data_IF_967011987067
#
_entry.id   IF_967011987067
#
_cell.length_a   1.000
_cell.length_b   1.000
_cell.length_c   1.000
_cell.angle_alpha   90.00
_cell.angle_beta   90.00
_cell.angle_gamma   90.00
#
_symmetry.space_group_name_H-M   'P 1'
#
loop_
_entity.id
_entity.type
_entity.pdbx_description
1 polymer ?
#
# COMPACT_ATOMS: atom_id res chain seq x y z
N UNK A 1 -3.70 17.39 11.59
CA UNK A 1 -4.33 18.61 10.27
C UNK A 1 -5.71 17.80 9.84
N UNK A 2 -6.77 19.14 10.27
CA UNK A 2 -7.84 19.54 9.41
C UNK A 2 -7.65 18.48 7.79
N UNK A 3 -8.80 18.11 7.37
CA UNK A 3 -8.61 17.10 5.92
C UNK A 3 -8.17 15.89 6.32
N UNK A 4 -8.18 15.03 4.43
CA UNK A 4 -7.81 13.75 4.46
C UNK A 4 -6.32 13.59 4.46
N UNK A 5 -6.22 12.42 4.09
CA UNK A 5 -4.84 11.55 3.50
C UNK A 5 -4.36 12.19 2.51
N UNK A 6 -5.26 12.35 1.57
CA UNK A 6 -4.95 13.23 0.11
C UNK A 6 -3.92 14.59 0.63
N UNK A 7 -4.63 15.60 1.29
CA UNK A 7 -4.84 16.53 1.54
C UNK A 7 -2.90 17.22 2.16
N UNK A 8 -3.11 16.39 3.28
CA UNK A 8 -1.65 15.82 3.73
C UNK A 8 -0.39 15.42 2.71
N UNK A 9 -0.81 14.80 1.93
CA UNK A 9 0.26 14.27 0.57
C UNK A 9 -0.14 15.54 -0.09
N UNK A 10 -0.73 16.12 -0.25
CA UNK A 10 -0.65 17.47 -1.94
C UNK A 10 0.17 18.69 -0.66
N UNK A 11 -0.10 19.05 0.55
CA UNK A 11 0.68 19.77 1.25
C UNK A 11 1.97 19.08 0.89
N UNK A 12 2.23 18.31 1.17
CA UNK A 12 3.54 17.70 1.17
C UNK A 12 4.29 18.00 -0.16
N UNK A 13 3.68 17.39 -1.30
CA UNK A 13 4.24 17.84 -2.81
C UNK A 13 4.76 19.13 -3.15
N UNK A 14 3.15 20.12 -2.37
CA UNK A 14 3.65 21.34 -2.78
C UNK A 14 5.36 21.75 -1.58
N UNK A 15 5.29 21.28 -0.56
CA UNK A 15 6.73 21.77 0.14
C UNK A 15 8.11 20.78 -0.53
N UNK A 16 7.89 20.05 -1.21
CA UNK A 16 9.13 19.67 -2.03
C UNK A 16 9.24 20.11 -3.20
N UNK A 17 8.01 20.69 -3.66
CA UNK A 17 8.38 21.43 -4.99
C UNK A 17 8.84 23.09 -4.81
N UNK A 18 8.34 23.42 -3.18
CA UNK A 18 9.22 25.11 -3.02
C UNK A 18 11.16 24.23 -2.80
N UNK A 19 11.50 24.39 -3.42
CA UNK A 19 13.36 24.33 -3.39
C UNK A 19 13.71 25.00 -2.17
N UNK A 20 13.79 26.27 -2.42
CA UNK A 20 14.16 27.01 -1.20
C UNK A 20 14.00 26.73 0.23
N UNK A 21 12.64 25.76 0.60
CA UNK A 21 12.28 25.53 1.61
C UNK A 21 12.46 24.09 1.97
N UNK A 22 12.26 23.24 1.12
CA UNK A 22 12.98 22.01 0.84
C UNK A 22 14.50 21.79 1.61
N UNK A 23 15.31 22.42 0.66
CA UNK A 23 16.46 22.61 0.75
C UNK A 23 17.11 23.21 2.35
N UNK A 24 16.40 24.11 2.66
CA UNK A 24 16.49 24.96 3.87
C UNK A 24 16.34 24.26 5.27
N UNK A 25 15.08 23.51 5.00
CA UNK A 25 15.05 22.04 6.39
C UNK A 25 15.36 20.73 6.00
N UNK A 26 15.73 20.55 4.80
CA UNK A 26 16.53 19.59 4.58
C UNK A 26 15.36 18.62 4.53
N UNK A 27 14.53 18.93 3.29
CA UNK A 27 13.01 17.99 3.90
C UNK A 27 12.97 16.67 3.34
N UNK A 28 12.61 15.38 4.06
CA UNK A 28 13.01 14.29 3.72
C UNK A 28 11.27 13.44 3.75
N UNK A 29 10.77 12.92 3.05
CA UNK A 29 9.60 12.08 3.02
C UNK A 29 10.02 10.75 3.51
N UNK A 30 9.06 10.61 4.61
CA UNK A 30 9.01 9.25 5.64
C UNK A 30 7.93 8.58 5.14
N UNK A 31 7.26 8.17 3.86
CA UNK A 31 5.93 7.75 3.29
C UNK A 31 6.30 6.88 2.31
N UNK A 32 5.46 5.92 1.76
CA UNK A 32 5.36 5.21 0.14
C UNK A 32 6.03 5.92 -0.35
N UNK A 33 6.00 7.40 -1.16
CA UNK A 33 6.86 7.51 -1.83
C UNK A 33 8.09 7.29 -2.09
N UNK A 34 8.66 7.23 -0.67
CA UNK A 34 10.31 7.55 -0.80
C UNK A 34 10.73 5.97 -1.40
N UNK A 35 11.57 6.12 -2.20
CA UNK A 35 12.20 4.92 -2.60
C UNK A 35 12.85 3.87 -1.74
N UNK A 36 13.39 4.66 -0.73
CA UNK A 36 14.09 4.17 0.54
C UNK A 36 13.58 3.02 1.24
N UNK A 37 12.13 3.08 1.05
CA UNK A 37 10.84 2.88 1.69
C UNK A 37 10.63 1.38 1.04
N UNK A 38 10.69 1.57 -0.43
CA UNK A 38 10.33 1.00 -1.03
C UNK A 38 11.41 -0.91 -1.11
N UNK A 39 13.29 0.09 -1.19
CA UNK A 39 13.98 -0.45 -1.32
C UNK A 39 13.80 -1.52 0.38
N UNK A 40 13.42 -0.97 1.31
CA UNK A 40 13.50 -1.76 2.67
C UNK A 40 12.76 -2.88 2.57
N UNK A 41 11.30 -3.08 2.13
CA UNK A 41 10.56 -3.71 2.14
C UNK A 41 10.56 -5.28 1.05
N UNK A 42 11.91 -5.01 -0.08
CA UNK A 42 12.14 -5.92 -0.66
C UNK A 42 12.48 -6.90 -0.08
N UNK A 43 13.29 -6.78 1.79
CA UNK A 43 13.63 -7.52 2.29
C UNK A 43 12.79 -8.87 3.09
N UNK A 44 11.81 -8.08 2.73
CA UNK A 44 10.50 -9.34 3.07
C UNK A 44 10.22 -10.38 1.89
N UNK A 45 10.33 -9.98 1.28
CA UNK A 45 10.65 -11.25 -0.11
C UNK A 45 11.07 -11.99 -0.10
N UNK A 46 12.71 -11.33 0.29
CA UNK A 46 13.55 -12.45 0.34
C UNK A 46 13.41 -13.20 1.50
N UNK A 47 13.50 -12.50 2.88
CA UNK A 47 13.31 -13.26 4.01
C UNK A 47 11.79 -14.65 4.34
N UNK A 48 10.55 -14.30 3.66
CA UNK A 48 10.08 -14.94 3.76
C UNK A 48 9.76 -16.06 2.32
N UNK A 49 10.50 -16.14 1.15
CA UNK A 49 11.02 -16.84 0.37
C UNK A 49 12.04 -17.66 0.86
N UNK A 50 12.66 -17.38 1.86
CA UNK A 50 13.86 -18.45 1.85
C UNK A 50 13.28 -18.82 3.13
N UNK A 51 12.83 -18.46 4.33
CA UNK A 51 11.80 -19.44 4.97
C UNK A 51 10.99 -20.89 4.33
N UNK A 52 10.26 -20.83 3.44
CA UNK A 52 9.65 -21.47 2.60
C UNK A 52 10.68 -22.39 1.84
N UNK A 53 11.73 -21.99 1.48
CA UNK A 53 13.00 -23.01 0.68
C UNK A 53 12.84 -22.76 -0.81
N UNK A 54 12.55 -21.21 -1.17
CA UNK A 54 12.74 -20.33 -2.25
C UNK A 54 13.87 -20.97 -3.59
N UNK A 55 14.71 -21.24 -2.96
CA UNK A 55 16.14 -21.87 -3.32
C UNK A 55 15.88 -22.93 -4.34
N UNK A 56 14.51 -23.58 -4.08
CA UNK A 56 14.35 -24.90 -4.56
C UNK A 56 12.99 -25.06 -5.28
N UNK A 57 12.15 -24.34 -4.64
CA UNK A 57 10.74 -23.89 -5.66
C UNK A 57 10.43 -22.59 -5.81
N UNK A 58 9.95 -22.03 -6.73
CA UNK A 58 8.69 -21.12 -6.71
C UNK A 58 7.81 -20.37 -5.72
N UNK A 59 7.65 -19.31 -5.24
CA UNK A 59 6.45 -18.71 -4.54
C UNK A 59 5.73 -17.79 -5.17
N UNK A 60 4.41 -17.54 -4.78
CA UNK A 60 3.96 -16.50 -5.29
C UNK A 60 3.83 -15.99 -4.14
N UNK A 61 2.76 -14.40 -4.36
CA UNK A 61 3.04 -13.61 -3.07
C UNK A 61 1.88 -12.67 -3.22
N UNK A 62 0.79 -12.73 -2.42
CA UNK A 62 -0.60 -11.76 -2.35
C UNK A 62 -0.24 -10.49 -1.70
N UNK A 63 -0.63 -9.55 -1.65
CA UNK A 63 0.08 -8.42 -1.45
C UNK A 63 -1.44 -7.25 -1.39
N UNK A 64 -1.55 -7.22 0.18
CA UNK A 64 -2.53 -5.88 0.17
C UNK A 64 -1.85 -4.14 -0.17
N UNK A 65 -2.79 -4.08 -1.42
CA UNK A 65 -2.20 -2.84 -2.01
C UNK A 65 -2.91 -1.81 -1.77
N UNK A 66 -2.39 -0.81 -1.11
CA UNK A 66 -2.96 0.99 -1.74
C UNK A 66 -2.08 1.54 -2.61
N UNK A 67 -1.19 2.09 -1.96
CA UNK A 67 0.01 2.69 -2.71
C UNK A 67 0.48 2.00 -3.46
N UNK A 68 0.75 0.86 -3.96
CA UNK A 68 1.73 -0.32 -4.48
C UNK A 68 3.24 -0.02 -4.30
N UNK A 69 3.03 0.82 -3.61
CA UNK A 69 5.29 0.27 -2.74
C UNK A 69 5.53 -0.39 -2.31
N UNK A 70 4.71 -1.61 -1.68
CA UNK A 70 5.09 -3.29 -0.85
C UNK A 70 4.94 -4.00 -2.30
N UNK A 71 3.79 -4.01 -2.98
CA UNK A 71 4.21 -4.92 -4.36
C UNK A 71 4.91 -4.66 -5.46
N UNK A 72 5.43 -3.17 -5.74
CA UNK A 72 6.70 -3.37 -6.32
C UNK A 72 7.89 -3.41 -6.00
N UNK A 73 7.78 -3.55 -4.68
CA UNK A 73 9.08 -4.22 -3.96
C UNK A 73 9.09 -5.50 -3.84
N UNK A 74 8.19 -6.31 -4.21
CA UNK A 74 8.14 -7.48 -4.83
C UNK A 74 8.79 -8.15 -6.47
N UNK A 75 8.20 -6.83 -7.30
CA UNK A 75 8.90 -6.83 -8.10
C UNK A 75 10.22 -6.59 -8.65
N UNK A 76 10.44 -5.76 -7.42
CA UNK A 76 12.29 -5.56 -7.74
C UNK A 76 12.90 -6.69 -7.11
N UNK A 77 12.38 -7.28 -6.55
CA UNK A 77 12.79 -8.53 -5.81
C UNK A 77 12.66 -9.96 -6.75
N UNK A 78 11.94 -10.15 -7.34
CA UNK A 78 11.83 -10.60 -8.88
C UNK A 78 12.96 -10.39 -9.78
N UNK A 79 12.82 -8.84 -10.00
CA UNK A 79 14.01 -8.53 -11.17
C UNK A 79 15.42 -8.57 -10.19
N UNK A 80 16.07 -8.27 -8.93
CA UNK A 80 16.93 -9.47 -8.43
C UNK A 80 16.98 -10.41 -8.79
N UNK A 81 16.42 -11.66 -9.00
CA UNK A 81 16.26 -13.12 -9.49
C UNK A 81 15.68 -13.83 -8.54
N UNK A 82 14.76 -13.97 -7.01
CA UNK A 82 13.75 -13.70 -6.11
C UNK A 82 12.61 -14.89 -7.22
N UNK A 83 12.99 -16.35 -6.81
CA UNK A 83 11.93 -17.16 -7.96
C UNK A 83 10.83 -17.00 -7.44
N UNK A 84 9.59 -15.62 -7.63
CA UNK A 84 8.68 -15.24 -8.01
C UNK A 84 8.23 -15.86 -8.75
N UNK A 85 6.91 -16.99 -8.89
CA UNK A 85 6.19 -17.62 -9.75
C UNK A 85 5.00 -16.19 -9.96
N UNK A 86 4.37 -15.37 -9.03
CA UNK A 86 2.92 -14.96 -9.13
C UNK A 86 3.01 -13.42 -7.99
N UNK A 87 2.77 -12.47 -8.25
CA UNK A 87 2.29 -11.51 -7.64
C UNK A 87 1.35 -10.82 -7.77
N UNK A 88 0.67 -10.76 -6.79
CA UNK A 88 -1.39 -10.78 -6.94
C UNK A 88 -1.47 -9.47 -5.80
N UNK A 89 -2.21 -8.44 -6.54
CA UNK A 89 -2.18 -7.20 -6.05
C UNK A 89 -3.67 -7.95 -5.41
N UNK A 90 -3.64 -7.30 -3.81
CA UNK A 90 -5.37 -7.70 -3.07
C UNK A 90 -5.63 -5.85 -2.98
N UNK A 91 -6.70 -5.57 -3.74
CA UNK A 91 -7.17 -4.15 -3.40
C UNK A 91 -9.20 -4.25 -2.36
N UNK A 92 -9.11 -3.49 -1.91
CA UNK A 92 -10.48 -3.51 -1.21
C UNK A 92 -11.52 -2.95 -2.15
N UNK A 93 -12.73 -2.41 -1.71
CA UNK A 93 -13.50 -1.75 -2.12
C UNK A 93 -13.15 -0.59 -2.97
N UNK A 94 -12.14 0.13 -2.92
CA UNK A 94 -11.60 0.94 -3.93
C UNK A 94 -10.92 0.50 -4.68
N UNK A 95 -10.92 -0.42 -5.99
CA UNK A 95 -10.42 -1.16 -6.65
C UNK A 95 -9.45 -1.05 -8.06
N UNK A 96 -9.21 0.65 -7.91
CA UNK A 96 -8.70 1.10 -9.05
C UNK A 96 -7.62 0.25 -9.84
N UNK A 97 -6.34 -0.10 -8.53
CA UNK A 97 -5.17 -0.70 -9.35
C UNK A 97 -5.76 -2.67 -9.98
N UNK A 98 -7.30 -3.17 -9.64
CA UNK A 98 -7.67 -4.10 -10.14
C UNK A 98 -7.90 -3.81 -11.47
N UNK A 99 -8.73 -2.66 -11.35
CA UNK A 99 -9.48 -2.49 -12.60
C UNK A 99 -8.39 -2.12 -13.72
N UNK A 100 -7.17 -1.66 -13.50
CA UNK A 100 -6.60 -0.75 -13.65
C UNK A 100 -6.09 -2.39 -14.79
N UNK A 101 -5.48 -3.42 -13.87
CA UNK A 101 -4.90 -4.29 -14.59
C UNK A 101 -5.79 -5.12 -15.66
N UNK A 102 -7.33 -5.09 -14.93
CA UNK A 102 -7.73 -6.34 -16.11
C UNK A 102 -8.46 -5.50 -17.11
N UNK A 103 -8.60 -4.35 -17.23
CA UNK A 103 -9.05 -3.61 -18.43
C UNK A 103 -8.77 -2.68 -18.72
N UNK A 104 -7.41 -1.87 -18.48
CA UNK A 104 -6.31 -1.48 -19.13
C UNK A 104 -6.77 -0.01 -18.62
N UNK A 105 -7.66 0.62 -18.06
CA UNK A 105 -8.08 1.88 -17.70
C UNK A 105 -7.95 2.21 -15.98
N UNK A 106 -7.17 3.39 -16.21
CA UNK A 106 -6.80 3.53 -14.44
C UNK A 106 -7.82 5.10 -14.36
N UNK A 107 -9.06 5.21 -13.88
CA UNK A 107 -10.26 5.89 -13.81
C UNK A 107 -10.49 6.52 -12.28
N UNK A 108 -10.28 7.10 -11.92
CA UNK A 108 -10.66 7.72 -11.25
C UNK A 108 -12.22 7.54 -10.38
N UNK A 109 -12.33 7.77 -9.61
CA UNK A 109 -14.03 7.61 -8.87
C UNK A 109 -14.15 8.27 -7.09
N UNK A 110 -14.57 8.46 -6.76
CA UNK A 110 -15.41 8.81 -5.23
C UNK A 110 -14.66 7.64 -4.24
N UNK A 111 -13.52 7.87 -3.28
CA UNK A 111 -13.12 6.77 -2.62
C UNK A 111 -14.59 6.57 -1.27
N UNK A 112 -14.68 5.55 -1.43
CA UNK A 112 -15.57 4.76 -0.15
C UNK A 112 -14.85 4.83 0.92
N UNK A 113 -15.41 5.40 2.15
CA UNK A 113 -14.58 4.63 3.39
C UNK A 113 -14.61 3.38 3.83
N UNK A 114 -13.43 2.62 4.39
CA UNK A 114 -13.72 1.31 4.79
C UNK A 114 -13.03 0.96 5.84
N UNK A 115 -12.77 -0.48 6.19
CA UNK A 115 -12.21 -0.60 7.68
C UNK A 115 -10.68 -1.17 7.35
N UNK A 116 -10.08 -0.92 5.85
CA UNK A 116 -8.85 -0.95 5.24
C UNK A 116 -8.74 0.94 5.07
N UNK A 117 -8.61 1.52 5.59
CA UNK A 117 -8.28 2.85 5.84
C UNK A 117 -6.79 2.81 4.60
N UNK A 118 -6.07 2.43 4.58
CA UNK A 118 -4.34 2.51 4.04
C UNK A 118 -4.87 2.30 2.70
N UNK A 119 -5.90 1.41 2.23
CA UNK A 119 -6.27 1.00 1.03
C UNK A 119 -7.76 2.23 0.32
N UNK A 120 -8.03 3.17 1.13
CA UNK A 120 -8.75 3.66 0.23
C UNK A 120 -8.19 5.22 -0.39
N UNK A 121 -7.85 4.53 -1.43
CA UNK A 121 -7.47 5.26 -2.40
C UNK A 121 -7.57 4.98 -3.35
N UNK A 122 -7.50 6.34 -4.72
CA UNK A 122 -7.78 6.00 -5.91
C UNK A 122 -6.59 6.95 -7.05
N UNK A 123 -5.91 7.65 -5.96
CA UNK A 123 -4.19 7.54 -6.93
C UNK A 123 -3.41 6.75 -6.10
N UNK A 124 -2.68 5.86 -6.43
CA UNK A 124 -1.67 4.71 -6.54
C UNK A 124 -0.15 5.24 -6.34
N UNK A 125 0.49 5.96 -5.33
CA UNK A 125 1.71 6.81 -5.51
C UNK A 125 2.90 6.16 -6.21
N UNK A 126 2.81 4.64 -6.08
CA UNK A 126 4.24 3.97 -6.68
C UNK A 126 3.80 3.00 -7.87
N UNK A 127 2.15 3.32 -8.50
CA UNK A 127 2.06 2.60 -9.68
C UNK A 127 2.50 3.37 -11.00
N UNK A 128 2.95 4.61 -10.87
CA UNK A 128 3.38 5.24 -11.71
C UNK A 128 4.68 4.57 -12.24
N UNK A 129 5.69 4.29 -10.76
CA UNK A 129 6.84 3.43 -11.02
C UNK A 129 6.74 2.26 -11.88
N UNK A 130 5.82 1.14 -11.93
CA UNK A 130 5.20 0.10 -13.07
C UNK A 130 4.65 0.47 -14.71
N UNK A 131 4.07 1.61 -14.31
CA UNK A 131 4.10 2.35 -16.14
C UNK A 131 4.94 2.39 -16.62
N UNK A 132 6.26 3.08 -15.73
CA UNK A 132 7.26 3.38 -16.46
C UNK A 132 7.83 2.62 -16.57
N UNK A 133 8.49 1.09 -15.89
CA UNK A 133 9.10 -0.28 -16.12
C UNK A 133 7.93 -0.63 -17.58
N UNK A 134 6.40 -0.90 -17.53
CA UNK A 134 5.56 -1.21 -18.35
C UNK A 134 5.84 -0.45 -19.88
N UNK A 135 6.08 1.13 -19.94
CA UNK A 135 6.55 1.67 -21.71
C UNK A 135 7.96 1.89 -21.91
N UNK A 136 8.54 0.66 -20.93
CA UNK A 136 10.32 1.21 -21.63
C UNK A 136 11.14 2.01 -20.90
N UNK A 137 10.21 2.73 -19.91
CA UNK A 137 10.98 3.41 -19.36
C UNK A 137 10.84 5.27 -19.77
N UNK A 138 9.97 5.45 -20.87
CA UNK A 138 9.49 6.23 -21.55
C UNK A 138 8.66 7.41 -20.19
N UNK A 139 9.50 8.50 -20.12
CA UNK A 139 9.42 9.18 -19.13
C UNK A 139 8.55 10.45 -19.68
N UNK A 140 8.88 10.36 -21.23
CA UNK A 140 7.56 11.67 -21.32
C UNK A 140 6.05 10.75 -21.43
N UNK A 141 5.94 9.47 -22.05
CA UNK A 141 4.26 9.06 -22.12
C UNK A 141 3.98 9.15 -20.29
N UNK A 142 4.87 8.38 -19.47
CA UNK A 142 4.30 8.35 -18.57
C UNK A 142 3.95 9.40 -17.75
N UNK A 143 4.81 10.72 -18.23
CA UNK A 143 4.13 11.88 -17.71
C UNK A 143 2.67 12.15 -18.44
N UNK A 144 2.89 11.97 -19.93
CA UNK A 144 1.28 12.53 -20.24
C UNK A 144 0.08 11.59 -19.54
N UNK A 145 0.38 10.17 -18.98
CA UNK A 145 -0.66 9.44 -18.60
C UNK A 145 -0.64 10.34 -16.76
N UNK A 146 0.44 10.88 -16.10
CA UNK A 146 -0.06 11.21 -14.91
C UNK A 146 -0.57 13.26 -15.38
N UNK A 147 -0.49 13.41 -16.59
CA UNK A 147 -1.62 15.02 -16.64
C UNK A 147 -2.70 14.41 -16.82
N UNK A 148 -3.26 13.30 -17.85
CA UNK A 148 -4.40 12.92 -18.19
C UNK A 148 -5.07 12.12 -16.44
N UNK A 149 -4.00 11.54 -15.58
CA UNK A 149 -4.87 11.43 -14.23
C UNK A 149 -5.25 12.68 -13.30
N UNK A 150 -4.61 13.71 -13.51
CA UNK A 150 -5.49 14.93 -13.21
C UNK A 150 -6.41 15.47 -13.59
N UNK A 151 -6.59 15.03 -14.87
CA UNK A 151 -7.94 15.39 -15.52
C UNK A 151 -9.53 13.87 -15.19
N UNK A 152 -9.13 13.01 -14.52
CA UNK A 152 -10.00 11.73 -13.74
C UNK A 152 -9.07 10.80 -14.68
N UNK A 153 -8.47 10.50 -15.04
CA UNK A 153 -7.89 8.93 -15.21
C UNK A 153 -7.32 9.29 -16.77
N UNK A 154 -6.92 7.36 -17.29
CA UNK A 154 -6.01 7.28 -18.34
C UNK A 154 -6.12 6.06 -18.81
N UNK A 155 -6.15 5.82 -20.10
CA UNK A 155 -5.74 4.53 -20.90
C UNK A 155 -4.38 3.94 -20.76
N UNK A 156 -3.94 2.39 -20.57
CA UNK A 156 -2.99 1.81 -20.39
C UNK A 156 -3.08 1.18 -22.23
N UNK A 157 -2.04 1.78 -22.74
CA UNK A 157 -1.86 0.75 -24.12
C UNK A 157 -1.30 -0.86 -24.52
N UNK A 158 -1.91 -1.03 -25.03
CA UNK A 158 -2.20 -2.81 -25.27
C UNK A 158 -0.97 -3.69 -24.81
N UNK A 159 0.68 -3.21 -25.37
CA UNK A 159 1.76 -3.49 -24.81
C UNK A 159 1.96 -3.24 -23.53
N UNK A 160 1.77 -2.02 -23.05
CA UNK A 160 2.09 -1.86 -21.42
C UNK A 160 1.20 -2.44 -20.48
N UNK A 161 0.18 -2.82 -20.94
CA UNK A 161 -0.90 -3.65 -20.62
C UNK A 161 -0.67 -4.90 -20.29
N UNK A 162 -0.06 -6.12 -21.64
CA UNK A 162 0.18 -7.22 -21.08
C UNK A 162 1.75 -6.92 -20.32
N UNK A 163 2.62 -6.01 -20.27
CA UNK A 163 3.86 -6.01 -19.69
C UNK A 163 3.34 -6.17 -18.28
N UNK A 164 2.41 -5.27 -17.88
CA UNK A 164 1.88 -5.34 -16.92
C UNK A 164 1.60 -6.38 -15.86
N UNK A 165 0.27 -7.45 -16.86
CA UNK A 165 -0.67 -8.73 -16.48
C UNK A 165 0.98 -9.62 -16.14
N UNK A 166 1.98 -9.64 -17.04
CA UNK A 166 2.85 -10.69 -16.95
C UNK A 166 3.83 -10.38 -15.32
N UNK A 167 3.92 -9.71 -15.01
CA UNK A 167 4.28 -9.19 -13.79
C UNK A 167 2.89 -9.05 -12.63
N UNK A 168 2.18 -8.71 -12.57
CA UNK A 168 0.96 -8.59 -11.45
C UNK A 168 -0.12 -8.92 -11.68
N UNK A 169 -0.80 -10.18 -11.39
CA UNK A 169 -2.32 -10.53 -11.32
C UNK A 169 -3.22 -9.51 -10.07
N UNK A 170 -4.22 -9.69 -9.97
CA UNK A 170 -4.85 -9.07 -9.18
C UNK A 170 -6.62 -9.75 -9.05
N UNK A 171 -6.72 -9.02 -7.49
CA UNK A 171 -8.07 -9.40 -6.74
C UNK A 171 -8.55 -8.39 -5.96
N UNK A 172 -9.85 -8.56 -5.74
CA UNK A 172 -10.58 -7.36 -4.03
C UNK A 172 -11.35 -8.07 -3.50
N UNK A 173 -11.65 -7.42 -2.06
CA UNK A 173 -12.38 -7.99 -1.20
C UNK A 173 -13.49 -6.85 -1.06
N UNK A 174 -15.17 -7.92 -0.61
CA UNK A 174 -15.78 -6.76 -0.23
C UNK A 174 -15.46 -6.61 1.61
N UNK A 175 -16.16 -5.46 2.23
CA UNK A 175 -16.01 -5.79 3.67
C UNK A 175 -16.55 -6.62 4.13
N UNK A 176 -17.15 -7.15 3.58
CA UNK A 176 -18.37 -8.33 4.50
C UNK A 176 -17.40 -9.69 3.89
N UNK A 177 -16.70 -9.76 3.08
CA UNK A 177 -15.62 -10.65 2.87
C UNK A 177 -14.67 -10.50 3.54
N UNK A 178 -13.94 -9.37 3.88
CA UNK A 178 -12.84 -9.15 4.79
C UNK A 178 -12.93 -9.39 6.11
N UNK A 179 -14.50 -9.24 6.68
CA UNK A 179 -14.50 -9.76 7.87
C UNK A 179 -14.91 -11.15 8.22
N UNK A 180 -15.11 -11.58 7.30
CA UNK A 180 -15.33 -13.03 7.31
C UNK A 180 -14.10 -13.77 7.11
N UNK A 181 -12.95 -13.35 6.22
CA UNK A 181 -11.83 -14.02 6.70
C UNK A 181 -11.24 -13.67 7.92
N UNK A 182 -11.24 -12.44 8.44
CA UNK A 182 -10.66 -11.92 9.93
C UNK A 182 -11.73 -13.55 10.50
N UNK A 183 -12.58 -13.62 10.93
CA UNK A 183 -13.37 -14.84 11.68
C UNK A 183 -12.81 -16.04 11.18
N UNK A 184 -12.93 -16.24 10.26
CA UNK A 184 -12.36 -18.21 9.90
C UNK A 184 -11.25 -18.34 10.18
N UNK A 185 -10.10 -17.06 9.82
CA UNK A 185 -8.69 -17.59 10.09
C UNK A 185 -8.73 -17.30 11.75
N UNK A 186 -9.59 -16.70 12.25
CA UNK A 186 -9.04 -16.75 14.10
C UNK A 186 -10.15 -17.95 14.36
N UNK A 187 -11.10 -18.23 13.65
CA UNK A 187 -11.99 -20.08 14.81
C UNK A 187 -10.75 -21.37 13.95
N UNK A 188 -10.07 -20.85 12.77
CA UNK A 188 -9.52 -22.27 12.47
C UNK A 188 -8.31 -22.23 13.13
N UNK A 189 -7.17 -21.28 13.34
CA UNK A 189 -5.92 -21.41 14.04
C UNK A 189 -5.66 -20.15 14.92
N UNK A 190 -6.66 -19.44 15.70
CA UNK A 190 -6.07 -18.50 16.47
C UNK A 190 -5.27 -17.28 16.48
N UNK A 191 -5.36 -17.24 14.70
CA UNK A 191 -4.10 -16.06 14.44
C UNK A 191 -5.36 -14.54 14.02
N UNK A 192 -5.01 -13.85 14.90
CA UNK A 192 -5.46 -12.53 14.91
C UNK A 192 -5.11 -11.78 13.14
N UNK A 193 -5.70 -11.71 12.17
CA UNK A 193 -5.25 -10.99 11.24
C UNK A 193 -5.96 -9.32 11.43
N UNK A 194 -5.03 -8.24 10.76
CA UNK A 194 -5.80 -6.78 10.68
C UNK A 194 -6.35 -7.44 9.85
N UNK A 195 -7.42 -5.89 9.02
CA UNK A 195 -8.44 -5.64 8.31
C UNK A 195 -7.58 -6.45 6.76
N UNK A 196 -6.86 -5.12 6.51
CA UNK A 196 -5.73 -5.40 5.33
C UNK A 196 -5.56 -6.80 5.06
N UNK A 197 -4.50 -7.04 5.91
CA UNK A 197 -3.85 -8.64 5.39
C UNK A 197 -5.07 -9.62 5.70
N UNK A 198 -6.26 -9.27 6.42
CA UNK A 198 -7.71 -10.24 5.54
C UNK A 198 -8.02 -10.02 4.35
N UNK A 199 -8.13 -8.95 4.04
CA UNK A 199 -7.95 -8.60 2.36
C UNK A 199 -6.84 -9.61 1.33
N UNK A 200 -5.92 -9.69 1.56
CA UNK A 200 -4.73 -10.12 1.40
C UNK A 200 -5.07 -11.71 1.29
N UNK A 201 -5.57 -12.44 2.36
CA UNK A 201 -5.45 -13.97 2.74
C UNK A 201 -6.97 -13.97 1.83
N UNK A 202 -8.03 -13.37 1.68
CA UNK A 202 -9.33 -13.55 1.02
C UNK A 202 -8.75 -13.47 -0.50
N UNK A 203 -7.86 -12.70 -0.75
CA UNK A 203 -7.54 -12.85 -2.38
C UNK A 203 -6.82 -13.82 -2.94
N UNK A 204 -6.05 -14.54 -1.70
CA UNK A 204 -4.82 -15.33 -1.91
C UNK A 204 -5.68 -16.46 -1.74
N UNK A 205 -6.87 -17.17 -1.68
CA UNK A 205 -7.39 -17.76 -1.46
C UNK A 205 -8.24 -18.19 -2.69
N UNK A 206 -8.57 -17.27 -3.16
CA UNK A 206 -9.08 -17.00 -4.63
C UNK A 206 -8.32 -17.73 -5.80
N UNK A 207 -7.20 -17.25 -5.54
CA UNK A 207 -5.68 -17.57 -6.47
C UNK A 207 -4.67 -18.83 -5.95
N UNK A 208 -5.39 -19.54 -5.42
CA UNK A 208 -3.86 -20.69 -4.79
C UNK A 208 -3.57 -21.35 -5.99
N UNK A 209 -2.71 -21.81 -6.38
CA UNK A 209 -1.83 -22.84 -7.13
C UNK A 209 -1.08 -23.71 -6.96
N UNK A 210 0.02 -24.45 -7.95
CA UNK A 210 0.80 -25.03 -7.78
C UNK A 210 2.19 -24.63 -7.31
N UNK A 211 2.16 -23.51 -6.60
CA UNK A 211 3.41 -22.33 -5.63
C UNK A 211 2.74 -21.79 -4.52
N UNK A 212 3.72 -22.53 -3.40
CA UNK A 212 3.07 -21.81 -2.08
C UNK A 212 2.76 -20.08 -2.18
N UNK A 213 1.89 -20.12 -1.52
CA UNK A 213 1.18 -18.57 -1.48
C UNK A 213 1.61 -18.19 -0.37
N UNK A 214 2.16 -16.90 -0.32
CA UNK A 214 2.11 -16.03 0.90
C UNK A 214 1.73 -14.45 0.98
N UNK A 215 0.91 -14.73 1.72
CA UNK A 215 0.02 -13.12 2.07
C UNK A 215 1.03 -12.14 2.98
N UNK A 216 1.19 -10.89 2.53
CA UNK A 216 2.20 -10.16 3.24
C UNK A 216 1.24 -9.58 4.53
N UNK A 217 1.84 -9.58 5.51
CA UNK A 217 0.93 -9.18 6.78
C UNK A 217 1.40 -7.77 7.10
N UNK A 218 0.37 -6.88 6.61
CA UNK A 218 1.18 -5.39 6.82
C UNK A 218 0.65 -4.46 7.90
N UNK A 219 -0.03 -5.04 9.13
CA UNK A 219 0.07 -4.48 10.17
C UNK A 219 -0.20 -5.62 11.19
N UNK A 220 0.14 -4.50 12.76
CA UNK A 220 -0.50 -5.65 13.90
C UNK A 220 -2.50 -4.81 13.81
N UNK A 221 -2.95 -6.28 14.24
CA UNK A 221 -4.67 -6.42 14.29
C UNK A 221 -4.68 -5.25 15.63
N UNK A 222 -3.88 -5.13 16.28
CA UNK A 222 -4.58 -3.90 17.32
C UNK A 222 -4.50 -2.67 17.09
N UNK A 223 -3.95 -2.21 15.98
CA UNK A 223 -4.24 -0.70 15.66
C UNK A 223 -5.61 -0.53 14.59
N UNK A 224 -6.33 -1.81 14.42
CA UNK A 224 -7.96 -1.55 13.95
C UNK A 224 -8.85 -2.13 15.05
N UNK A 225 -8.81 -1.78 16.21
CA UNK A 225 -9.28 -2.74 17.41
C UNK A 225 -10.78 -2.95 17.41
N UNK A 226 -11.41 -1.69 16.49
CA UNK A 226 -13.00 -1.90 16.47
C UNK A 226 -13.25 -2.88 15.54
N UNK A 227 -12.66 -2.81 14.49
CA UNK A 227 -13.09 -3.57 13.11
C UNK A 227 -12.69 -4.60 13.26
N UNK A 228 -11.43 -5.31 13.79
CA UNK A 228 -10.96 -6.72 14.63
C UNK A 228 -12.18 -7.43 15.36
N UNK A 229 -12.48 -6.28 16.64
CA UNK A 229 -13.90 -6.85 17.82
C UNK A 229 -14.78 -7.29 16.86
N UNK A 230 -15.14 -6.21 16.06
CA UNK A 230 -16.48 -6.75 15.27
C UNK A 230 -16.87 -7.60 14.61
N UNK A 231 -15.20 -8.35 13.98
CA UNK A 231 -15.51 -9.11 13.14
C UNK A 231 -14.84 -10.50 13.62
N UNK A 232 -14.86 -10.64 15.18
CA UNK A 232 -14.06 -12.02 15.76
C UNK A 232 -14.96 -11.70 17.37
N UNK A 233 -15.55 -11.05 17.89
CA UNK A 233 -16.52 -10.55 18.97
C UNK A 233 -15.33 -10.18 20.14
N UNK A 234 -13.62 -10.46 19.79
CA UNK A 234 -13.39 -9.84 20.97
C UNK A 234 -11.72 -8.90 20.35
N UNK A 235 -11.81 -8.03 21.21
CA UNK A 235 -10.28 -7.24 21.06
C UNK A 235 -9.19 -7.88 20.70
N UNK A 236 -8.09 -7.82 19.91
CA UNK A 236 -6.76 -8.12 19.76
C UNK A 236 -6.00 -7.47 21.18
N UNK A 237 -5.24 -8.07 21.40
CA UNK A 237 -4.24 -8.09 22.34
C UNK A 237 -3.03 -6.95 21.71
N UNK A 238 -2.37 -5.72 22.47
CA UNK A 238 -1.09 -5.27 21.83
C UNK A 238 -0.01 -5.77 22.18
N UNK A 239 0.83 -5.95 21.38
CA UNK A 239 2.66 -6.20 21.77
C UNK A 239 2.73 -6.23 22.69
N UNK A 240 3.56 -6.99 23.33
CA UNK A 240 4.03 -6.91 24.60
C UNK A 240 4.80 -5.35 24.76
N UNK A 241 5.54 -5.11 24.19
CA UNK A 241 6.52 -3.95 24.09
C UNK A 241 5.57 -3.01 24.29
N UNK A 242 4.23 -2.38 23.96
CA UNK A 242 3.09 -1.59 23.87
C UNK A 242 2.05 -1.80 24.58
N UNK A 243 2.41 -2.21 25.59
CA UNK A 243 1.41 -2.78 26.95
C UNK A 243 0.78 -2.20 27.23
N UNK A 244 1.64 -0.68 27.31
CA UNK A 244 0.94 0.51 27.82
C UNK A 244 0.63 2.27 26.78
N UNK A 245 0.58 1.75 25.94
CA UNK A 245 0.51 2.62 24.69
C UNK A 245 -0.81 3.37 24.89
N UNK A 246 -1.52 2.93 25.63
CA UNK A 246 -2.87 4.04 25.88
C UNK A 246 -2.97 4.26 27.14
N UNK A 247 -1.93 4.39 27.96
CA UNK A 247 -1.28 5.33 29.46
C UNK A 247 -0.70 6.22 29.05
N UNK A 248 -0.09 6.14 27.56
CA UNK A 248 0.94 7.18 27.49
C UNK A 248 0.16 8.69 26.97
N UNK A 249 0.99 9.90 27.48
CA UNK A 249 -0.17 11.02 26.85
C UNK A 249 0.63 11.28 25.08
N UNK A 250 -0.77 11.66 24.74
CA UNK A 250 -0.08 12.06 23.23
C UNK A 250 0.39 12.98 23.06
N UNK A 251 1.11 13.16 22.07
CA UNK A 251 1.77 14.51 21.55
C UNK A 251 1.35 14.80 20.05
N UNK A 252 0.53 15.64 20.20
CA UNK A 252 -0.48 15.86 18.95
C UNK A 252 -0.66 17.81 19.29
N UNK A 253 -0.31 18.57 17.83
CA UNK A 253 -0.70 19.75 17.53
C UNK A 253 -1.32 19.49 16.67
N UNK A 254 -2.63 20.15 16.74
CA UNK A 254 -3.84 20.24 15.39
C UNK A 254 -3.29 21.69 14.98
N UNK A 255 -3.68 21.39 13.15
CA UNK A 255 -3.39 22.53 12.50
C UNK A 255 -4.61 22.71 11.48
N UNK A 256 -4.91 23.82 11.34
CA UNK A 256 -5.63 24.02 9.73
C UNK A 256 -4.89 23.38 8.76
N UNK A 257 -5.71 23.33 7.42
CA UNK A 257 -5.34 22.94 6.28
C UNK A 257 -4.48 24.60 5.04
N UNK A 258 -3.49 24.23 6.22
CA UNK A 258 -2.65 26.17 5.93
C UNK A 258 -1.00 25.68 5.68
N UNK A 259 -0.79 25.84 4.48
CA UNK A 259 0.89 25.38 3.33
C UNK A 259 1.09 26.47 4.22
N UNK A 260 1.25 28.05 4.53
CA UNK A 260 2.45 29.05 5.16
C UNK A 260 2.67 28.28 6.74
N UNK A 261 1.17 28.48 7.41
CA UNK A 261 1.10 27.84 8.70
C UNK A 261 1.95 27.00 9.24
N UNK A 262 2.21 25.97 8.55
CA UNK A 262 2.87 24.42 8.29
C UNK A 262 4.81 24.65 7.88
N UNK A 263 4.74 25.39 6.65
CA UNK A 263 6.15 25.99 6.82
C UNK A 263 6.24 26.84 8.27
N UNK A 264 6.22 27.47 8.35
CA UNK A 264 6.07 28.52 9.77
C UNK A 264 6.53 27.09 10.74
N UNK A 265 5.97 26.56 10.92
CA UNK A 265 6.00 25.39 12.19
C UNK A 265 7.25 24.20 12.22
N UNK A 266 7.09 24.24 11.24
CA UNK A 266 8.47 23.07 10.63
C UNK A 266 9.57 24.02 11.17
N UNK A 267 9.78 25.31 10.46
CA UNK A 267 10.80 26.18 10.59
C UNK A 267 11.36 26.34 12.40
N UNK A 268 10.36 26.78 13.10
CA UNK A 268 10.19 26.70 14.95
C UNK A 268 11.08 25.50 15.17
N UNK A 269 10.32 24.57 14.92
CA UNK A 269 10.65 23.09 15.37
C UNK A 269 12.31 22.65 15.57
N UNK A 270 12.50 22.87 13.68
CA UNK A 270 14.46 22.65 13.81
C UNK A 270 14.74 23.59 13.86
N UNK A 271 14.50 24.59 14.44
CA UNK A 271 15.69 25.70 15.31
C UNK A 271 16.05 25.21 17.02
N UNK A 272 15.40 24.44 17.22
CA UNK A 272 15.44 23.81 18.72
C UNK A 272 16.29 22.67 18.65
#
# INVERSE_FOLDING_TARGET
>A
MEGTFDTCQAMLKDMFNDFEFRDGVRLAGVNSINWARVLAQVVYYFSAAVALGASRQKVSFTVPTGNFGDIFAGYIAKRMGLPIDRLIIAANHNNILHRAITTGRYDTSTVTPTITPSMDIQVSSNFERALFEAYDRDGETVTKLMCELKKGGFGIDKKALLSLQNDFDSGWATEESTRMTIKQIYDSNSEVLCPHSAVGVKVANENLGHTPMITLATAHPAKFPDAVKASMGKLPKLPIGLADLFDRPERLTDMPDDLPLMKSLIWERIKL
#
